data_IF_669348740274
#
_entry.id   IF_669348740274
#
_cell.length_a   1.000
_cell.length_b   1.000
_cell.length_c   1.000
_cell.angle_alpha   90.00
_cell.angle_beta   90.00
_cell.angle_gamma   90.00
#
_symmetry.space_group_name_H-M   'P 1'
#
loop_
_entity.id
_entity.type
_entity.pdbx_description
1 polymer ?
#
# COMPACT_ATOMS: atom_id res chain seq x y z
N UNK A 1 19.71 21.32 25.79
CA UNK A 1 19.41 20.70 24.47
C UNK A 1 18.31 19.80 24.32
N UNK A 2 18.51 18.46 24.73
CA UNK A 2 16.89 17.50 24.76
C UNK A 2 15.70 18.26 24.77
N UNK A 3 15.23 19.34 25.28
CA UNK A 3 14.18 19.81 25.43
C UNK A 3 13.93 20.61 24.07
N UNK A 4 15.04 21.41 23.71
CA UNK A 4 14.77 22.17 21.91
C UNK A 4 14.26 21.24 21.34
N UNK A 5 14.53 20.14 21.13
CA UNK A 5 14.16 19.19 19.96
C UNK A 5 13.26 18.84 20.21
N UNK A 6 12.69 18.15 21.27
CA UNK A 6 12.02 17.73 21.67
C UNK A 6 10.42 18.65 21.45
N UNK A 7 10.69 20.32 22.03
CA UNK A 7 9.68 21.23 21.56
C UNK A 7 9.59 20.79 19.65
N UNK A 8 10.74 20.81 19.00
CA UNK A 8 10.72 20.85 17.64
C UNK A 8 9.84 19.93 17.54
N UNK A 9 9.98 18.62 17.72
CA UNK A 9 9.75 17.81 16.90
C UNK A 9 7.64 17.83 17.45
N UNK A 10 7.23 18.01 18.38
CA UNK A 10 6.11 18.62 18.46
C UNK A 10 5.58 19.34 17.95
N UNK A 11 6.37 20.35 17.56
CA UNK A 11 5.73 21.78 16.26
C UNK A 11 5.85 20.86 14.97
N UNK A 12 6.72 19.82 15.05
CA UNK A 12 6.48 19.83 13.17
C UNK A 12 5.35 18.74 13.35
N UNK A 13 5.43 17.91 14.32
CA UNK A 13 4.52 16.61 14.47
C UNK A 13 2.63 17.67 14.30
N UNK A 14 2.61 18.40 14.79
CA UNK A 14 1.48 19.92 14.80
C UNK A 14 1.08 20.25 13.99
N UNK A 15 2.31 20.72 13.24
CA UNK A 15 2.09 21.28 11.54
C UNK A 15 1.41 20.73 10.96
N UNK A 16 2.71 19.13 10.89
CA UNK A 16 2.18 17.89 9.82
C UNK A 16 0.63 17.56 9.76
N UNK A 17 0.19 17.37 11.15
CA UNK A 17 -1.24 17.17 10.99
C UNK A 17 -2.42 18.26 10.61
N UNK A 18 -1.87 19.50 11.39
CA UNK A 18 -2.46 20.99 10.65
C UNK A 18 -2.62 20.87 9.28
N UNK A 19 -1.68 20.37 8.80
CA UNK A 19 -1.47 20.85 6.84
C UNK A 19 -2.43 19.20 6.53
N UNK A 20 -2.29 17.81 7.19
CA UNK A 20 -3.37 17.01 7.05
C UNK A 20 -4.97 17.36 7.29
N UNK A 21 -5.04 18.17 8.00
CA UNK A 21 -6.64 18.41 8.41
C UNK A 21 -7.04 19.45 7.49
N UNK A 22 -6.06 20.01 6.95
CA UNK A 22 -6.92 20.70 5.52
C UNK A 22 -7.61 20.32 4.43
N UNK A 23 -6.75 19.05 4.51
CA UNK A 23 -7.85 18.25 3.21
C UNK A 23 -8.83 17.48 4.08
N UNK A 24 -10.24 17.95 3.85
CA UNK A 24 -11.33 17.15 4.72
C UNK A 24 -11.29 15.41 3.98
N UNK A 25 -10.81 13.97 4.74
CA UNK A 25 -11.10 13.42 4.18
C UNK A 25 -12.31 13.00 4.07
N UNK A 26 -13.46 13.48 5.19
CA UNK A 26 -14.95 13.18 5.22
C UNK A 26 -15.23 13.68 3.75
N UNK A 27 -14.81 15.13 3.22
CA UNK A 27 -15.57 15.69 2.31
C UNK A 27 -15.24 14.50 0.83
N UNK A 28 -13.89 14.92 0.82
CA UNK A 28 -13.41 14.07 -0.27
C UNK A 28 -13.91 12.48 -0.69
N UNK A 29 -14.57 11.71 0.56
CA UNK A 29 -14.67 10.16 0.67
C UNK A 29 -16.36 10.46 0.09
N UNK A 30 -16.96 11.75 0.80
CA UNK A 30 -18.29 11.95 0.46
C UNK A 30 -18.55 12.22 -0.58
N UNK A 31 -18.07 13.03 -1.74
CA UNK A 31 -17.67 13.52 -3.08
C UNK A 31 -17.58 12.17 -4.08
N UNK A 32 -16.64 11.15 -3.57
CA UNK A 32 -16.23 10.24 -4.35
C UNK A 32 -17.08 8.86 -3.96
N UNK A 33 -17.86 8.88 -2.88
CA UNK A 33 -19.36 8.07 -2.82
C UNK A 33 -20.38 8.59 -3.54
N UNK A 34 -20.33 9.85 -3.86
CA UNK A 34 -21.33 10.40 -4.60
C UNK A 34 -21.41 10.41 -6.21
N UNK A 35 -20.08 10.42 -6.53
CA UNK A 35 -19.65 10.17 -8.48
C UNK A 35 -19.97 8.44 -8.38
N UNK A 36 -19.74 7.50 -7.33
CA UNK A 36 -19.75 6.10 -7.52
C UNK A 36 -21.17 5.86 -7.73
N UNK A 37 -22.24 6.17 -6.99
CA UNK A 37 -23.66 6.74 -6.79
C UNK A 37 -24.07 7.16 -7.84
N UNK A 38 -23.64 8.03 -8.77
CA UNK A 38 -24.34 8.53 -10.29
C UNK A 38 -23.92 7.53 -11.06
N UNK A 39 -22.76 7.13 -11.19
CA UNK A 39 -22.32 6.13 -11.80
C UNK A 39 -22.83 4.81 -12.26
N UNK A 40 -23.32 4.51 -10.77
CA UNK A 40 -24.20 3.42 -10.77
C UNK A 40 -25.95 3.63 -11.20
N UNK A 41 -26.12 4.71 -10.88
CA UNK A 41 -27.71 5.03 -11.63
C UNK A 41 -27.18 5.65 -13.21
N UNK A 42 -26.62 5.47 -13.75
CA UNK A 42 -26.40 5.53 -14.95
C UNK A 42 -25.26 4.34 -15.90
N UNK A 43 -25.67 2.99 -15.07
CA UNK A 43 -25.32 1.84 -15.18
C UNK A 43 -23.69 1.97 -15.93
N UNK A 44 -23.03 2.70 -15.30
CA UNK A 44 -21.46 2.67 -15.70
C UNK A 44 -20.74 2.23 -14.69
N UNK A 45 -20.48 1.10 -15.07
CA UNK A 45 -19.87 -0.20 -13.72
C UNK A 45 -18.27 0.44 -13.58
N UNK A 46 -17.48 0.83 -14.68
CA UNK A 46 -16.32 1.41 -14.69
C UNK A 46 -16.01 2.62 -13.71
N UNK A 47 -16.65 3.57 -13.87
CA UNK A 47 -16.72 4.96 -12.95
C UNK A 47 -16.92 4.03 -11.86
N UNK A 48 -18.18 3.99 -11.35
CA UNK A 48 -18.78 2.94 -10.13
C UNK A 48 -17.38 2.62 -9.28
N UNK A 49 -16.82 1.72 -10.10
CA UNK A 49 -15.79 0.76 -9.63
C UNK A 49 -14.38 1.36 -8.85
N UNK A 50 -14.15 2.37 -9.63
CA UNK A 50 -13.12 3.89 -10.26
C UNK A 50 -13.45 4.81 -8.90
N UNK A 51 -14.55 4.85 -8.73
CA UNK A 51 -14.68 6.16 -7.33
C UNK A 51 -14.72 5.33 -5.64
N UNK A 52 -15.23 4.00 -6.09
CA UNK A 52 -15.16 3.39 -5.07
C UNK A 52 -14.23 3.16 -4.35
N UNK A 53 -13.15 2.55 -5.41
CA UNK A 53 -11.94 1.95 -4.99
C UNK A 53 -10.82 3.43 -4.33
N UNK A 54 -11.36 4.53 -5.21
CA UNK A 54 -10.39 5.61 -4.75
C UNK A 54 -10.80 6.21 -3.25
N UNK A 55 -12.23 5.93 -3.24
CA UNK A 55 -12.78 6.46 -2.05
C UNK A 55 -11.98 5.40 -1.11
N UNK A 56 -11.66 4.38 -1.25
CA UNK A 56 -11.40 3.36 -0.45
C UNK A 56 -9.82 3.52 0.11
N UNK A 57 -9.22 3.73 -1.00
CA UNK A 57 -7.93 4.08 -0.82
C UNK A 57 -7.48 5.48 -0.06
N UNK A 58 -8.40 6.93 -0.54
CA UNK A 58 -8.61 7.72 0.26
C UNK A 58 -8.53 7.58 2.18
N UNK A 59 -9.83 6.98 2.27
CA UNK A 59 -10.15 7.07 3.66
C UNK A 59 -9.07 6.00 4.31
N UNK A 60 -8.77 5.20 3.38
CA UNK A 60 -6.81 4.18 4.13
C UNK A 60 -6.15 4.86 4.67
N UNK A 61 -5.47 6.04 3.58
CA UNK A 61 -4.29 7.10 3.95
C UNK A 61 -5.03 7.98 5.11
N UNK A 62 -5.98 8.54 4.87
CA UNK A 62 -5.98 9.22 5.46
C UNK A 62 -6.94 9.26 6.76
N UNK A 63 -7.08 7.71 7.57
CA UNK A 63 -7.60 7.62 8.44
C UNK A 63 -6.37 6.75 9.01
N UNK A 64 -6.19 7.89 10.20
CA UNK A 64 -5.74 7.63 11.19
C UNK A 64 -3.60 8.24 11.31
N UNK A 65 -3.02 8.80 12.26
CA UNK A 65 -1.67 8.99 12.22
C UNK A 65 -0.98 7.89 13.11
N UNK A 66 -0.31 7.60 12.93
CA UNK A 66 0.68 6.27 13.74
C UNK A 66 0.37 4.96 13.54
N UNK A 67 0.86 4.06 14.42
CA UNK A 67 1.25 2.85 14.58
C UNK A 67 0.10 1.84 14.32
N UNK A 68 -1.17 2.25 13.77
CA UNK A 68 -2.37 1.64 13.38
C UNK A 68 -2.18 0.25 12.73
N UNK A 69 -2.28 -0.72 13.33
CA UNK A 69 -2.16 -1.97 12.98
C UNK A 69 -3.49 -2.66 12.80
N UNK A 70 -3.81 -3.35 11.59
CA UNK A 70 -5.29 -3.97 10.82
C UNK A 70 -5.14 -5.33 10.47
N UNK A 71 -5.85 -5.97 10.18
CA UNK A 71 -5.96 -7.08 9.65
C UNK A 71 -5.58 -7.18 8.22
N UNK A 72 -4.54 -8.45 8.17
CA UNK A 72 -3.60 -8.62 6.82
C UNK A 72 -4.80 -8.68 5.45
N UNK A 73 -6.51 -9.04 5.84
CA UNK A 73 -7.37 -9.11 5.06
C UNK A 73 -7.28 -7.41 4.05
N UNK A 74 -7.41 -6.49 4.70
CA UNK A 74 -8.17 -5.40 4.94
C UNK A 74 -6.56 -4.68 4.18
N UNK A 75 -5.15 -4.97 4.28
CA UNK A 75 -4.37 -4.82 4.32
C UNK A 75 -4.12 -4.94 2.30
N UNK A 76 -4.69 -6.36 1.45
CA UNK A 76 -4.51 -7.08 0.85
C UNK A 76 -5.68 -6.33 0.00
N UNK A 77 -6.43 -5.80 0.48
CA UNK A 77 -7.73 -5.02 0.17
C UNK A 77 -7.30 -3.73 -0.25
N UNK A 78 -6.54 -2.97 0.33
CA UNK A 78 -5.59 -1.93 -0.28
C UNK A 78 -4.45 -1.75 -1.16
N UNK A 79 -4.45 -2.77 -1.26
CA UNK A 79 -3.41 -3.17 -2.34
C UNK A 79 -4.19 -3.39 -3.65
N UNK A 80 -5.42 -4.27 -3.16
CA UNK A 80 -6.04 -4.57 -4.84
C UNK A 80 -6.54 -3.05 -5.09
N UNK A 81 -7.44 -2.27 -4.57
CA UNK A 81 -8.12 -1.01 -4.59
C UNK A 81 -6.75 -0.22 -5.72
N UNK A 82 -5.97 -0.25 -5.41
CA UNK A 82 -4.71 0.28 -5.87
C UNK A 82 -4.42 -0.38 -7.32
N UNK A 83 -4.09 -2.08 -7.56
CA UNK A 83 -3.67 -2.44 -8.51
C UNK A 83 -5.27 -2.49 -9.66
N UNK A 84 -6.48 -2.26 -9.10
CA UNK A 84 -7.38 -2.09 -10.13
C UNK A 84 -7.68 -0.74 -10.69
N UNK A 85 -7.19 0.52 -9.86
CA UNK A 85 -7.03 1.66 -10.52
C UNK A 85 -6.17 1.98 -11.47
N UNK A 86 -4.75 1.15 -11.24
CA UNK A 86 -3.76 1.35 -12.54
C UNK A 86 -4.31 0.22 -13.88
N UNK A 87 -4.83 -0.69 -13.63
CA UNK A 87 -5.28 -1.83 -14.67
C UNK A 87 -6.13 -0.77 -15.28
N UNK A 88 -7.29 0.22 -14.83
CA UNK A 88 -7.57 0.95 -15.55
C UNK A 88 -7.33 2.06 -16.30
N UNK A 89 -6.30 2.38 -16.01
CA UNK A 89 -5.05 3.50 -16.91
C UNK A 89 -4.27 2.65 -17.93
N UNK A 90 -3.88 1.49 -17.56
CA UNK A 90 -2.52 1.05 -18.37
C UNK A 90 -3.23 -0.92 -18.76
N UNK A 91 -4.72 -1.17 -18.32
CA UNK A 91 -5.39 -2.18 -19.20
C UNK A 91 -4.35 -3.27 -18.72
N UNK A 92 -4.16 -4.06 -19.60
CA UNK A 92 -3.58 -5.73 -19.26
C UNK A 92 -2.14 -5.58 -19.23
N UNK A 93 -1.39 -4.91 -19.32
CA UNK A 93 -0.19 -4.51 -18.54
C UNK A 93 0.15 -4.76 -17.23
N UNK A 94 -0.76 -4.68 -16.51
CA UNK A 94 -0.32 -4.90 -14.86
C UNK A 94 -1.77 -6.21 -14.48
N UNK A 95 -0.51 -6.95 -14.49
CA UNK A 95 -1.41 -8.53 -13.47
C UNK A 95 -0.88 -8.49 -12.12
N UNK A 96 -2.00 -9.10 -11.07
CA UNK A 96 -1.79 -9.06 -10.06
C UNK A 96 -2.13 -10.58 -9.46
N UNK A 97 -1.37 -11.10 -8.20
CA UNK A 97 -1.39 -12.57 -7.84
C UNK A 97 -1.28 -12.40 -6.21
N UNK A 98 -1.89 -12.74 -5.79
CA UNK A 98 -2.10 -13.05 -4.00
C UNK A 98 -2.02 -14.65 -3.48
N UNK A 99 -1.42 -15.17 -2.96
CA UNK A 99 -0.91 -16.16 -2.57
C UNK A 99 -1.19 -16.51 -0.67
N UNK A 100 -1.84 -16.71 0.43
CA UNK A 100 -2.20 -16.64 1.22
C UNK A 100 -1.62 -18.59 1.95
N UNK A 101 -0.95 -18.66 2.58
CA UNK A 101 -0.24 -20.10 3.13
C UNK A 101 -1.92 -20.44 4.06
N UNK A 102 -2.11 -19.42 5.01
CA UNK A 102 -3.29 -19.95 5.61
C UNK A 102 -4.68 -18.87 5.60
N UNK A 103 -5.27 -19.35 5.83
CA UNK A 103 -6.88 -18.53 6.19
C UNK A 103 -6.49 -17.66 7.35
N UNK A 104 -6.14 -18.62 8.44
CA UNK A 104 -5.77 -17.57 9.54
C UNK A 104 -4.98 -16.08 9.95
N UNK A 105 -3.98 -16.35 8.72
CA UNK A 105 -2.96 -15.29 8.61
C UNK A 105 -3.98 -14.14 7.82
N UNK A 106 -4.86 -14.21 7.46
CA UNK A 106 -5.90 -13.01 7.15
C UNK A 106 -6.54 -12.54 8.16
N UNK A 107 -6.56 -12.55 9.88
CA UNK A 107 -6.95 -11.74 10.59
C UNK A 107 -5.55 -11.92 11.55
N UNK A 108 -4.27 -11.86 11.09
CA UNK A 108 -3.21 -11.61 12.02
C UNK A 108 -3.32 -9.80 11.37
N UNK A 109 -3.30 -9.01 12.83
CA UNK A 109 -2.62 -8.01 12.66
C UNK A 109 -1.44 -7.24 12.17
N UNK A 110 -1.08 -6.88 11.24
CA UNK A 110 -0.13 -5.98 10.52
C UNK A 110 0.27 -4.49 10.63
N UNK A 111 1.06 -3.87 9.65
CA UNK A 111 0.85 -2.01 10.02
C UNK A 111 0.02 -1.46 8.77
N UNK A 112 -0.54 -0.56 8.85
CA UNK A 112 -1.57 -0.18 7.93
C UNK A 112 -0.50 0.45 6.77
N UNK A 113 -0.93 0.04 5.31
CA UNK A 113 -0.53 0.47 3.92
C UNK A 113 1.04 -0.06 3.97
N UNK A 114 0.87 -1.00 4.35
CA UNK A 114 2.47 -1.31 4.09
C UNK A 114 2.36 -2.36 2.36
N UNK A 115 1.67 -3.26 2.87
CA UNK A 115 1.29 -4.09 1.14
C UNK A 115 0.84 -3.31 -0.19
N UNK A 116 0.34 -2.15 -0.01
CA UNK A 116 0.06 -0.82 -0.93
C UNK A 116 1.18 -0.14 -1.10
N UNK A 117 1.92 0.32 0.14
CA UNK A 117 3.22 1.17 -0.45
C UNK A 117 4.27 0.33 -1.37
N UNK A 118 4.72 -0.89 -0.99
CA UNK A 118 5.27 -2.17 -1.70
C UNK A 118 4.46 -2.53 -2.88
N UNK A 119 3.34 -2.64 -3.30
CA UNK A 119 2.79 -2.42 -4.63
C UNK A 119 3.13 -1.76 -5.45
N UNK A 120 2.83 -0.35 -5.03
CA UNK A 120 3.27 1.16 -5.51
C UNK A 120 4.17 1.18 -6.26
N UNK A 121 5.17 0.73 -5.20
CA UNK A 121 6.45 0.92 -5.40
C UNK A 121 6.83 -0.18 -6.99
N UNK A 122 6.35 -1.45 -6.56
CA UNK A 122 6.40 -2.62 -7.80
C UNK A 122 5.77 -1.97 -9.10
N UNK A 123 4.78 -1.26 -8.83
CA UNK A 123 3.83 -0.64 -10.38
C UNK A 123 4.79 0.65 -10.91
N UNK A 124 4.87 1.48 -10.10
CA UNK A 124 5.33 2.66 -9.88
C UNK A 124 7.08 2.81 -10.98
N UNK A 125 7.94 2.37 -10.09
CA UNK A 125 9.04 2.17 -10.30
C UNK A 125 9.59 0.73 -11.61
N UNK A 126 8.84 -0.44 -11.14
CA UNK A 126 8.85 -1.47 -11.85
C UNK A 126 8.34 -1.93 -13.33
N UNK A 127 7.02 -1.45 -13.12
CA UNK A 127 5.67 -2.14 -14.31
C UNK A 127 5.78 -1.10 -15.33
N UNK A 128 5.87 0.28 -14.89
CA UNK A 128 4.97 1.37 -15.72
C UNK A 128 6.42 1.30 -16.74
N UNK A 129 7.80 1.87 -15.94
CA UNK A 129 8.86 1.78 -17.43
C UNK A 129 9.24 0.75 -17.95
N UNK A 130 8.71 -0.38 -17.65
CA UNK A 130 8.87 -1.67 -18.59
C UNK A 130 8.06 -2.00 -19.70
N UNK A 131 9.29 -2.64 -21.09
CA UNK A 131 8.42 -2.49 -21.96
C UNK A 131 7.81 -3.85 -21.86
N UNK A 132 6.55 -3.91 -22.11
CA UNK A 132 5.39 -5.12 -22.36
C UNK A 132 4.68 -5.05 -20.69
N UNK A 133 3.91 -6.27 -20.33
CA UNK A 133 3.15 -7.12 -19.60
C UNK A 133 4.07 -6.97 -18.21
N UNK A 134 3.66 -7.25 -17.21
CA UNK A 134 4.33 -7.40 -15.76
C UNK A 134 3.48 -7.80 -15.01
N UNK A 135 3.77 -8.43 -13.90
CA UNK A 135 2.95 -9.06 -12.54
C UNK A 135 3.40 -8.57 -11.35
N UNK A 136 2.74 -8.42 -10.92
CA UNK A 136 2.86 -8.07 -8.81
C UNK A 136 2.67 -9.00 -8.28
N UNK A 137 3.39 -9.79 -7.48
CA UNK A 137 2.71 -11.29 -6.89
C UNK A 137 2.91 -10.49 -5.12
N UNK A 138 2.04 -10.79 -4.24
CA UNK A 138 1.35 -10.58 -3.00
C UNK A 138 1.46 -11.78 -2.24
N UNK A 139 2.83 -12.55 -1.59
CA UNK A 139 2.40 -13.79 -0.50
C UNK A 139 2.54 -13.41 1.19
N UNK A 140 1.93 -14.21 1.36
CA UNK A 140 2.11 -14.04 3.21
C UNK A 140 2.04 -15.64 3.42
N UNK A 141 3.15 -15.59 4.40
CA UNK A 141 3.14 -16.90 5.01
C UNK A 141 4.04 -17.19 6.57
N UNK A 142 4.69 -18.06 7.24
CA UNK A 142 5.55 -17.92 8.00
C UNK A 142 6.75 -18.18 7.91
N UNK A 143 7.66 -17.59 8.23
CA UNK A 143 8.82 -17.80 8.47
C UNK A 143 9.28 -18.81 9.63
N UNK A 144 10.45 -19.51 8.96
CA UNK A 144 11.40 -20.57 10.44
C UNK A 144 11.26 -20.21 11.39
N UNK A 145 11.38 -18.71 12.27
CA UNK A 145 10.98 -18.54 13.33
C UNK A 145 9.47 -18.20 13.83
N UNK A 146 8.56 -18.51 13.09
CA UNK A 146 7.07 -18.12 13.48
C UNK A 146 6.58 -17.06 12.98
N UNK A 147 7.58 -16.07 12.59
CA UNK A 147 6.94 -14.58 12.35
C UNK A 147 6.02 -14.56 10.90
N UNK A 148 5.20 -13.71 10.59
CA UNK A 148 4.82 -13.36 9.40
C UNK A 148 5.51 -12.86 8.69
N UNK A 149 5.64 -13.34 7.68
CA UNK A 149 6.85 -13.32 6.54
C UNK A 149 5.57 -12.55 5.41
N UNK A 150 5.56 -11.36 4.62
CA UNK A 150 4.98 -10.76 3.94
C UNK A 150 6.02 -10.42 2.66
N UNK A 151 6.16 -11.00 1.37
CA UNK A 151 6.91 -10.54 0.27
C UNK A 151 5.85 -10.19 -1.04
N UNK A 152 6.40 -8.73 -1.61
CA UNK A 152 6.09 -8.37 -2.67
C UNK A 152 7.07 -8.19 -3.46
N UNK A 153 6.54 -8.88 -4.66
CA UNK A 153 6.76 -9.43 -5.91
C UNK A 153 6.76 -8.98 -7.35
N UNK A 154 8.18 -8.92 -7.49
CA UNK A 154 7.68 -8.29 -9.65
C UNK A 154 8.53 -8.29 -11.13
N UNK A 155 7.95 -9.08 -11.53
CA UNK A 155 8.57 -9.13 -12.79
C UNK A 155 9.06 -7.97 -13.28
N UNK A 156 9.65 -7.04 -13.28
CA UNK A 156 9.97 -5.92 -13.79
C UNK A 156 11.45 -5.70 -14.16
N UNK A 157 12.08 -4.63 -14.37
CA UNK A 157 13.29 -4.66 -15.19
C UNK A 157 14.53 -4.46 -13.74
N UNK A 158 13.76 -4.33 -12.81
CA UNK A 158 15.00 -4.08 -11.84
C UNK A 158 15.36 -3.16 -11.37
N UNK A 159 16.15 -2.81 -10.12
CA UNK A 159 16.67 -1.53 -9.62
C UNK A 159 17.69 -1.39 -10.64
N UNK A 160 18.23 -0.13 -11.36
CA UNK A 160 19.39 0.42 -12.27
C UNK A 160 20.38 0.84 -10.75
N UNK A 161 20.52 0.33 -9.79
CA UNK A 161 21.29 0.99 -9.06
C UNK A 161 22.89 -0.05 -8.22
N UNK A 162 24.00 0.66 -8.57
CA UNK A 162 25.06 0.25 -8.54
C UNK A 162 25.12 0.12 -6.82
N UNK A 163 25.09 -1.46 -6.96
CA UNK A 163 25.57 -2.33 -5.54
C UNK A 163 24.07 -2.92 -4.43
N UNK A 164 22.93 -2.81 -5.44
CA UNK A 164 21.58 -3.56 -4.50
C UNK A 164 21.18 -3.13 -3.89
N UNK A 165 21.22 -2.36 -2.88
CA UNK A 165 20.81 -1.33 -1.62
C UNK A 165 19.50 -0.71 -2.14
N UNK A 166 18.41 -1.25 -1.94
CA UNK A 166 17.00 -0.45 -1.23
C UNK A 166 17.32 0.93 -0.30
N UNK A 167 17.52 1.76 -1.12
CA UNK A 167 17.11 3.64 0.39
C UNK A 167 16.11 3.05 0.83
N UNK A 168 15.58 2.15 2.11
CA UNK A 168 13.95 1.93 2.49
C UNK A 168 14.22 2.83 3.67
N UNK A 169 13.49 3.73 4.09
CA UNK A 169 13.61 4.92 5.02
C UNK A 169 13.33 4.11 6.00
N UNK A 170 12.93 2.47 6.94
CA UNK A 170 13.01 1.91 7.75
C UNK A 170 13.98 1.17 8.00
N UNK A 171 15.04 1.08 9.15
CA UNK A 171 15.47 0.02 9.23
C UNK A 171 14.90 -1.81 9.58
N UNK A 172 14.21 -2.32 8.79
CA UNK A 172 13.98 -3.28 8.01
C UNK A 172 15.35 -4.34 7.43
N UNK A 173 15.12 -5.28 8.20
CA UNK A 173 16.18 -6.64 7.93
C UNK A 173 15.94 -6.95 6.57
N UNK A 174 16.59 -6.16 5.44
CA UNK A 174 16.38 -7.20 4.27
C UNK A 174 17.57 -7.80 3.94
N UNK A 175 16.86 -9.45 3.45
CA UNK A 175 17.57 -10.40 3.28
C UNK A 175 17.83 -10.18 1.79
N UNK A 176 18.78 -10.46 0.86
CA UNK A 176 19.13 -10.57 -0.26
C UNK A 176 18.66 -11.31 -1.16
N UNK A 177 17.77 -10.95 -2.06
CA UNK A 177 17.94 -11.38 -3.45
C UNK A 177 16.08 -10.52 -4.11
N UNK A 178 16.39 -10.23 -5.48
CA UNK A 178 15.45 -9.83 -6.37
C UNK A 178 13.93 -9.69 -5.61
N UNK A 179 13.73 -9.59 -4.68
CA UNK A 179 12.50 -9.38 -3.98
C UNK A 179 12.39 -8.38 -2.79
N UNK A 180 10.91 -7.25 -2.26
CA UNK A 180 11.34 -6.72 -1.61
C UNK A 180 9.94 -7.90 -0.49
N UNK A 181 11.14 -8.06 0.38
CA UNK A 181 10.57 -9.21 1.68
C UNK A 181 11.06 -8.03 2.95
N UNK A 182 9.53 -8.06 3.48
CA UNK A 182 9.40 -7.70 4.42
C UNK A 182 8.98 -8.49 5.71
N UNK A 183 9.53 -8.87 6.60
CA UNK A 183 9.22 -9.75 7.88
C UNK A 183 9.32 -9.23 8.99
N UNK A 184 7.54 -9.24 9.35
CA UNK A 184 6.97 -8.68 10.19
C UNK A 184 6.99 -9.70 12.20
N UNK A 185 7.72 -9.32 12.99
CA UNK A 185 7.72 -9.69 14.01
C UNK A 185 6.33 -9.34 14.76
N UNK A 186 5.67 -10.35 14.96
CA UNK A 186 4.41 -10.49 15.88
C UNK A 186 4.84 -10.68 16.89
N UNK A 187 4.88 -9.70 18.17
CA UNK A 187 4.70 -10.06 19.83
C UNK A 187 3.29 -9.97 19.97
#
# INVERSE_FOLDING_TARGET
INDVYEKKLVTQESELRFLQSQINPHFMYNVLCSIALMAQMDGNTDIQKMASNFAGLTQARLSGGGDVKIPLAQELQYAKFYIELQQMRFGEKISYQVSVSSEELLTCLVPKLIIEMLVENAVGHGIEPKDGAGTVHVSAGYAENGAIELVVSDDSVGFEGQNGEIPLPLDLPVSGNRHNRVALNTV
#
